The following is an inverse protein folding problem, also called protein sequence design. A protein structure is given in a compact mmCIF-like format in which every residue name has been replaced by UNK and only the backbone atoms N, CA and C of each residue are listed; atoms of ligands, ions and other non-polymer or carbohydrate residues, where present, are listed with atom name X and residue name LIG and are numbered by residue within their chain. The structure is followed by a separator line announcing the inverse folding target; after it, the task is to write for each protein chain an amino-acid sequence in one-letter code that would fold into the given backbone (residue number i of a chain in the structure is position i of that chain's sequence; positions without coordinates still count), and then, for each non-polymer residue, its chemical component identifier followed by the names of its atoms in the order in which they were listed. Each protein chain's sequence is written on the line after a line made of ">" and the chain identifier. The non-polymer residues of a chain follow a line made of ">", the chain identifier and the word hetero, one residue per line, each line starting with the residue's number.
data_IF_835185023980
#
_entry.id   IF_835185023980
#
_cell.length_a   1.000
_cell.length_b   1.000
_cell.length_c   1.000
_cell.angle_alpha   90.00
_cell.angle_beta   90.00
_cell.angle_gamma   90.00
#
_symmetry.space_group_name_H-M   'P 1'
#
loop_
_entity.id
_entity.type
_entity.pdbx_description
1 polymer ?
#
# COMPACT_ATOMS: atom_id res chain seq x y z
N UNK A 1 66.45 -38.01 15.29
CA UNK A 1 65.32 -37.25 14.27
C UNK A 1 64.32 -37.26 14.98
N UNK A 2 63.32 -36.32 15.44
CA UNK A 2 62.84 -36.04 16.07
C UNK A 2 61.10 -35.80 15.55
N UNK A 3 60.10 -36.43 15.00
CA UNK A 3 59.18 -35.69 14.24
C UNK A 3 58.12 -35.33 15.22
N UNK A 4 57.59 -34.09 14.66
CA UNK A 4 56.98 -33.46 15.37
C UNK A 4 55.10 -33.49 14.86
N UNK A 5 54.32 -34.06 15.30
CA UNK A 5 53.22 -33.95 15.02
C UNK A 5 52.25 -32.58 15.07
N UNK A 6 51.62 -32.31 14.13
CA UNK A 6 50.50 -31.21 13.83
C UNK A 6 49.14 -31.49 14.39
N UNK A 7 48.45 -30.85 15.12
CA UNK A 7 47.42 -31.40 15.35
C UNK A 7 46.59 -29.95 14.65
N UNK A 8 45.87 -30.49 13.88
CA UNK A 8 44.64 -29.22 13.37
C UNK A 8 43.87 -29.37 13.82
N UNK A 9 43.47 -27.88 14.13
CA UNK A 9 42.46 -27.09 15.31
C UNK A 9 41.37 -26.67 14.18
N UNK A 10 40.22 -27.91 13.91
CA UNK A 10 39.18 -27.70 13.08
C UNK A 10 38.17 -26.09 13.98
N UNK A 11 38.00 -25.32 13.09
CA UNK A 11 37.10 -23.98 13.75
C UNK A 11 35.89 -24.54 12.88
N UNK A 12 34.66 -24.72 13.77
CA UNK A 12 33.56 -24.23 13.39
C UNK A 12 32.65 -23.22 13.40
N UNK A 13 32.66 -22.29 12.12
CA UNK A 13 32.13 -21.45 11.69
C UNK A 13 30.42 -21.57 11.89
N UNK A 14 29.65 -20.94 13.29
CA UNK A 14 28.00 -20.58 13.48
C UNK A 14 27.70 -19.71 12.82
N UNK A 15 27.41 -19.89 11.62
CA UNK A 15 26.37 -18.84 10.53
C UNK A 15 25.20 -18.77 11.52
N UNK A 16 25.15 -17.20 12.05
CA UNK A 16 23.99 -16.37 12.56
C UNK A 16 23.00 -15.93 11.59
N UNK A 17 21.67 -16.90 11.40
CA UNK A 17 20.79 -16.40 10.61
C UNK A 17 20.51 -14.86 11.14
N UNK A 18 20.42 -13.85 10.56
CA UNK A 18 19.60 -12.81 11.13
C UNK A 18 18.56 -12.52 10.41
N UNK A 19 17.10 -13.13 10.92
CA UNK A 19 15.68 -12.95 10.93
C UNK A 19 15.82 -11.05 9.94
N UNK A 20 15.58 -11.12 8.93
CA UNK A 20 15.21 -10.10 8.74
C UNK A 20 14.13 -9.22 9.62
N UNK A 21 14.48 -8.11 10.47
CA UNK A 21 13.61 -7.33 11.46
C UNK A 21 12.53 -6.61 9.77
N UNK A 22 11.49 -7.02 10.13
CA UNK A 22 10.78 -6.19 8.95
C UNK A 22 9.72 -5.02 9.52
N UNK A 23 11.08 -4.02 9.20
CA UNK A 23 10.70 -2.90 9.77
C UNK A 23 9.20 -2.78 8.90
N UNK A 24 8.53 -2.23 10.63
CA UNK A 24 6.65 -2.07 10.27
C UNK A 24 6.57 -1.08 9.40
N UNK A 25 5.62 -1.49 8.81
CA UNK A 25 5.16 -0.83 7.48
C UNK A 25 4.52 1.02 8.35
N UNK A 26 4.94 1.85 7.91
CA UNK A 26 4.77 3.34 8.53
C UNK A 26 2.82 3.57 8.16
N UNK A 27 2.62 4.41 9.54
CA UNK A 27 0.84 5.00 9.07
C UNK A 27 1.45 6.04 8.63
N UNK A 28 -0.15 6.25 7.90
CA UNK A 28 -0.73 7.36 7.25
C UNK A 28 -1.49 7.31 6.00
N UNK A 29 -1.57 8.23 5.11
CA UNK A 29 -2.62 8.02 4.09
C UNK A 29 -1.55 7.85 2.70
N UNK A 30 -1.86 7.13 1.82
CA UNK A 30 -1.16 7.24 0.61
C UNK A 30 -1.18 8.82 -0.15
N UNK A 31 0.17 8.63 -0.06
CA UNK A 31 0.55 10.56 -0.45
C UNK A 31 0.67 10.12 -2.30
N UNK A 32 -0.35 11.65 -3.38
CA UNK A 32 -0.49 11.52 -4.24
C UNK A 32 0.45 12.78 -4.76
N UNK A 33 1.17 12.18 -5.96
CA UNK A 33 2.16 13.55 -6.17
C UNK A 33 2.20 13.43 -8.10
N UNK A 34 2.43 14.42 -8.50
CA UNK A 34 2.91 14.47 -10.38
C UNK A 34 3.93 14.70 -10.46
N UNK A 35 4.73 13.78 -10.58
CA UNK A 35 6.47 13.88 -11.25
C UNK A 35 6.24 12.82 -12.57
N UNK A 36 6.94 14.15 -13.46
CA UNK A 36 6.90 13.65 -15.00
C UNK A 36 5.84 13.25 -15.64
N UNK A 37 4.67 14.32 -15.53
CA UNK A 37 3.43 13.96 -15.85
C UNK A 37 2.90 12.60 -16.14
N UNK A 38 3.04 12.08 -14.67
CA UNK A 38 2.60 10.78 -14.37
C UNK A 38 2.26 10.96 -12.57
N UNK A 39 1.21 10.18 -12.17
CA UNK A 39 0.75 10.27 -10.99
C UNK A 39 2.08 9.13 -10.04
N UNK A 40 2.34 9.38 -9.46
CA UNK A 40 3.34 8.92 -8.35
C UNK A 40 2.69 8.84 -7.23
N UNK A 41 3.32 7.36 -6.39
CA UNK A 41 2.70 7.28 -4.46
C UNK A 41 3.96 7.33 -3.50
N UNK A 42 3.68 8.33 -2.64
CA UNK A 42 4.29 8.16 -1.13
C UNK A 42 3.67 8.20 -0.19
N UNK A 43 3.94 8.07 0.83
CA UNK A 43 3.43 7.99 2.16
C UNK A 43 3.19 9.68 2.90
N UNK A 44 2.27 9.72 3.23
CA UNK A 44 2.06 11.28 3.94
C UNK A 44 0.99 10.89 5.27
N UNK A 45 1.78 11.68 6.58
CA UNK A 45 1.46 11.48 7.79
C UNK A 45 0.14 11.93 7.77
N UNK A 46 -0.77 11.28 9.04
CA UNK A 46 -1.92 11.76 8.88
C UNK A 46 -2.53 13.22 9.06
N UNK A 47 -1.28 14.00 10.02
CA UNK A 47 -1.17 14.84 10.54
C UNK A 47 -0.36 15.95 9.02
N UNK A 48 -0.42 15.19 7.83
CA UNK A 48 0.14 16.23 6.85
C UNK A 48 1.56 16.81 6.91
N UNK A 49 2.53 16.32 7.82
CA UNK A 49 3.48 17.03 8.38
C UNK A 49 4.72 16.78 7.42
N UNK A 50 4.88 14.91 7.23
CA UNK A 50 5.92 14.15 6.97
C UNK A 50 5.47 13.86 5.41
N UNK A 51 6.14 13.72 4.71
CA UNK A 51 6.18 12.61 3.42
C UNK A 51 7.26 11.86 2.92
N UNK A 52 6.67 10.72 2.72
CA UNK A 52 8.12 9.91 2.31
C UNK A 52 7.92 9.37 0.81
N UNK A 53 8.33 10.09 -0.64
CA UNK A 53 8.02 10.16 -1.88
C UNK A 53 8.67 8.37 -2.33
N UNK A 54 8.02 7.88 -3.09
CA UNK A 54 8.48 6.94 -3.80
C UNK A 54 7.80 5.68 -3.14
N UNK A 55 6.99 5.83 -1.73
CA UNK A 55 6.18 4.43 -1.27
C UNK A 55 5.50 3.60 -2.12
N UNK A 56 5.17 2.59 -2.27
CA UNK A 56 4.59 1.50 -3.20
C UNK A 56 3.89 -0.06 -2.15
N UNK A 57 4.09 0.19 -0.98
CA UNK A 57 2.94 -0.91 -0.09
C UNK A 57 2.88 0.02 1.25
N UNK A 58 1.39 -0.22 0.99
CA UNK A 58 0.64 0.51 2.18
C UNK A 58 0.11 -0.73 3.09
N UNK A 59 -0.43 -0.08 4.61
CA UNK A 59 -0.66 -1.25 5.59
C UNK A 59 -2.11 -0.68 5.85
N UNK A 60 -3.02 -0.81 6.16
CA UNK A 60 -4.48 -0.89 7.01
C UNK A 60 -4.84 -2.11 7.71
N UNK A 61 -5.34 -2.09 9.09
CA UNK A 61 -5.68 -2.99 9.62
C UNK A 61 -7.60 -2.86 9.23
N UNK A 62 -8.21 -4.77 8.80
CA UNK A 62 -9.37 -5.02 9.07
C UNK A 62 -9.82 -4.94 10.33
N UNK A 63 -11.29 -4.49 10.80
CA UNK A 63 -11.53 -5.04 12.26
C UNK A 63 -11.71 -4.03 12.95
N UNK A 64 -10.90 -2.86 12.69
CA UNK A 64 -10.85 -1.79 13.74
C UNK A 64 -12.31 -0.65 13.78
N UNK A 65 -12.84 -0.62 12.80
CA UNK A 65 -13.83 0.09 13.00
C UNK A 65 -15.70 -0.47 12.62
N UNK A 66 -14.84 -2.10 12.56
CA UNK A 66 -16.00 -3.08 12.33
C UNK A 66 -15.58 -4.49 11.80
N UNK A 67 -15.87 -5.69 12.11
CA UNK A 67 -14.98 -6.81 11.55
C UNK A 67 -15.52 -6.71 9.91
N UNK A 68 -14.59 -7.05 9.60
CA UNK A 68 -13.71 -7.35 8.07
C UNK A 68 -13.79 -6.06 7.36
N UNK A 69 -13.93 -4.96 8.10
CA UNK A 69 -13.85 -3.16 7.83
C UNK A 69 -12.94 -2.41 7.77
N UNK A 70 -12.50 -2.01 7.03
CA UNK A 70 -11.37 -0.77 6.86
C UNK A 70 -11.47 0.55 6.39
N UNK A 71 -10.89 1.56 6.54
CA UNK A 71 -11.21 2.88 5.95
C UNK A 71 -9.69 3.43 5.28
N UNK A 72 -8.61 2.95 6.19
CA UNK A 72 -7.16 3.13 6.21
C UNK A 72 -6.50 2.36 5.10
N UNK A 73 -5.09 2.67 4.54
CA UNK A 73 -5.20 4.29 4.17
C UNK A 73 -5.67 5.05 3.36
N UNK A 74 -6.13 6.08 3.64
CA UNK A 74 -6.27 6.93 2.84
C UNK A 74 -5.62 7.78 1.49
N UNK A 75 -6.62 8.35 0.94
CA UNK A 75 -5.37 8.93 -0.18
C UNK A 75 -5.58 10.43 0.48
N UNK A 76 -4.24 11.32 -0.47
CA UNK A 76 -4.24 12.63 0.26
C UNK A 76 -3.12 13.21 -1.30
N UNK A 77 -3.58 14.15 -1.91
CA UNK A 77 -2.69 14.74 -2.94
C UNK A 77 -3.29 16.57 -2.25
N UNK A 78 -2.28 17.13 -1.88
CA UNK A 78 -2.27 18.54 -1.55
C UNK A 78 -2.91 19.38 -2.79
N UNK A 79 -2.77 20.43 -2.01
CA UNK A 79 -3.79 21.57 -2.84
C UNK A 79 -2.51 22.24 -3.60
N UNK A 80 -2.99 21.87 -5.48
CA UNK A 80 -2.23 22.45 -6.51
C UNK A 80 -1.70 21.30 -7.01
N UNK A 81 -2.03 20.30 -6.17
CA UNK A 81 -1.48 18.82 -6.89
C UNK A 81 -1.85 18.39 -8.42
N UNK A 82 -3.25 18.42 -8.28
CA UNK A 82 -4.48 17.86 -9.44
C UNK A 82 -4.53 19.16 -10.11
N UNK A 83 -4.53 19.41 -11.65
CA UNK A 83 -5.66 20.39 -12.31
C UNK A 83 -6.82 20.41 -11.96
N UNK A 84 -7.25 21.79 -11.52
CA UNK A 84 -8.81 21.84 -11.32
C UNK A 84 -9.75 21.45 -13.04
N UNK A 85 -11.07 21.12 -13.01
CA UNK A 85 -11.63 20.76 -13.99
C UNK A 85 -11.14 18.85 -14.52
N UNK A 86 -10.57 18.30 -13.54
CA UNK A 86 -10.41 16.95 -13.98
C UNK A 86 -10.37 15.60 -12.93
N UNK A 87 -10.18 14.43 -13.01
CA UNK A 87 -10.64 13.71 -12.08
C UNK A 87 -9.76 12.77 -12.15
N UNK A 88 -9.73 11.93 -10.91
CA UNK A 88 -8.73 11.06 -10.58
C UNK A 88 -9.20 9.46 -10.56
N UNK A 89 -8.92 8.71 -11.44
CA UNK A 89 -9.40 7.25 -11.47
C UNK A 89 -8.87 6.66 -10.65
N UNK A 90 -9.97 5.17 -9.80
CA UNK A 90 -9.03 4.25 -9.31
C UNK A 90 -9.56 2.97 -9.73
N UNK A 91 -8.74 2.28 -9.74
CA UNK A 91 -8.92 0.58 -10.89
C UNK A 91 -8.28 -0.33 -10.26
N UNK A 92 -9.08 -1.36 -9.91
CA UNK A 92 -8.69 -2.57 -9.36
C UNK A 92 -7.76 -3.87 -10.81
N UNK A 93 -6.50 -3.87 -10.45
CA UNK A 93 -5.45 -4.60 -11.15
C UNK A 93 -5.37 -5.94 -11.95
N UNK A 94 -5.96 -6.05 -10.33
CA UNK A 94 -5.62 -8.26 -10.28
C UNK A 94 -6.63 -8.52 -9.03
N UNK A 95 -6.91 -9.82 -8.82
CA UNK A 95 -7.57 -10.53 -7.72
C UNK A 95 -7.26 -10.20 -6.44
N UNK A 96 -7.71 -10.24 -5.41
CA UNK A 96 -7.30 -10.07 -4.07
C UNK A 96 -6.31 -11.05 -3.78
N UNK A 97 -4.92 -11.19 -2.85
CA UNK A 97 -4.25 -11.79 -2.74
C UNK A 97 -3.82 -12.08 -1.17
N UNK A 98 -3.75 -13.28 -0.90
CA UNK A 98 -3.73 -13.49 0.72
C UNK A 98 -2.15 -14.00 1.07
N UNK A 99 -1.56 -13.19 1.86
CA UNK A 99 -0.20 -13.89 2.12
C UNK A 99 -0.25 -15.45 3.14
N UNK A 100 0.64 -16.01 2.81
CA UNK A 100 0.25 -17.47 3.23
C UNK A 100 1.58 -17.74 3.98
N UNK A 101 2.40 -16.83 4.54
CA UNK A 101 3.85 -17.30 4.91
C UNK A 101 5.24 -17.41 4.08
N UNK A 102 5.09 -17.28 3.40
CA UNK A 102 5.77 -17.64 2.11
C UNK A 102 5.77 -16.13 1.13
N UNK A 103 4.49 -16.03 0.27
CA UNK A 103 4.23 -15.56 -1.09
C UNK A 103 2.62 -14.98 -0.84
N UNK A 104 2.11 -14.06 -2.04
CA UNK A 104 0.95 -14.02 -2.39
C UNK A 104 0.15 -14.61 -3.82
N UNK A 105 1.12 -15.65 -3.84
CA UNK A 105 0.69 -16.38 -5.51
C UNK A 105 -0.23 -17.22 -5.76
N UNK A 106 -1.38 -17.55 -4.59
CA UNK A 106 -2.24 -17.97 -4.26
C UNK A 106 -3.18 -17.17 -4.64
N UNK A 107 -4.49 -17.28 -5.39
CA UNK A 107 -6.00 -16.35 -5.00
C UNK A 107 -7.00 -17.25 -4.33
N UNK A 108 -7.12 -16.40 -3.44
CA UNK A 108 -8.40 -17.10 -2.66
C UNK A 108 -9.90 -16.78 -2.91
N UNK A 109 -10.62 -17.64 -2.56
CA UNK A 109 -12.18 -17.90 -3.18
C UNK A 109 -12.78 -16.77 -2.05
N UNK A 110 -12.22 -16.35 -1.65
CA UNK A 110 -12.58 -14.46 -1.17
C UNK A 110 -12.72 -13.48 -1.79
N UNK A 111 -13.69 -12.35 -2.01
CA UNK A 111 -13.09 -11.58 -2.43
C UNK A 111 -12.87 -9.82 -1.55
N UNK A 112 -12.57 -8.58 -1.82
CA UNK A 112 -12.82 -7.72 -1.40
C UNK A 112 -13.70 -6.57 -1.82
N UNK A 113 -14.27 -5.61 -1.35
CA UNK A 113 -15.31 -4.80 -1.86
C UNK A 113 -14.31 -3.30 -1.26
N UNK A 114 -14.72 -2.52 -2.56
CA UNK A 114 -14.10 -1.24 -2.16
C UNK A 114 -15.08 -0.28 -2.61
N UNK A 115 -15.09 0.80 -1.89
CA UNK A 115 -16.95 1.90 -1.87
C UNK A 115 -16.08 3.05 -1.40
N UNK A 116 -16.63 4.31 -2.22
CA UNK A 116 -16.77 5.55 -1.44
C UNK A 116 -17.96 5.97 -1.62
N UNK A 117 -18.56 6.30 -0.55
CA UNK A 117 -19.98 6.93 -0.27
C UNK A 117 -20.78 6.14 -1.65
N UNK A 118 -21.59 6.82 -2.34
CA UNK A 118 -22.47 6.21 -3.16
C UNK A 118 -21.52 5.51 -4.56
N UNK A 119 -20.37 5.87 -4.47
CA UNK A 119 -19.52 5.38 -5.70
C UNK A 119 -18.75 3.75 -5.16
N UNK A 120 -19.18 2.81 -5.26
CA UNK A 120 -18.95 1.29 -5.53
C UNK A 120 -20.29 0.57 -5.18
N UNK A 121 -20.29 -0.35 -4.24
CA UNK A 121 -18.93 -0.58 -4.13
C UNK A 121 -18.57 -1.63 -5.84
N UNK A 122 -17.10 -1.72 -5.52
CA UNK A 122 -16.21 -2.55 -6.79
C UNK A 122 -15.70 -3.38 -6.39
N UNK A 123 -15.76 -5.02 -6.53
CA UNK A 123 -15.04 -5.98 -6.14
C UNK A 123 -14.04 -6.04 -7.07
N UNK A 124 -13.20 -6.96 -5.80
CA UNK A 124 -11.49 -7.46 -6.45
C UNK A 124 -12.12 -8.81 -7.44
N UNK A 125 -11.42 -9.16 -8.53
CA UNK A 125 -12.01 -10.16 -9.44
C UNK A 125 -11.59 -11.34 -9.06
N UNK A 126 -12.13 -12.25 -9.42
CA UNK A 126 -11.48 -14.08 -8.91
C UNK A 126 -10.09 -14.16 -9.88
N UNK A 127 -9.85 -13.29 -10.57
CA UNK A 127 -8.53 -13.73 -11.40
C UNK A 127 -8.08 -12.57 -11.68
N UNK A 128 -7.16 -12.12 -11.92
CA UNK A 128 -5.97 -11.45 -12.40
C UNK A 128 -6.52 -10.54 -13.93
N UNK A 129 -7.45 -9.83 -13.68
CA UNK A 129 -8.13 -8.65 -14.45
C UNK A 129 -7.93 -7.19 -14.31
N UNK A 130 -8.15 -5.95 -14.61
CA UNK A 130 -7.98 -4.94 -14.77
C UNK A 130 -9.65 -5.13 -14.48
N UNK A 131 -10.62 -4.52 -13.28
CA UNK A 131 -11.66 -3.65 -13.04
C UNK A 131 -11.47 -2.60 -12.75
N UNK A 132 -12.77 -1.93 -13.63
CA UNK A 132 -12.58 -0.35 -13.55
C UNK A 132 -13.60 -0.07 -12.06
N UNK A 133 -12.60 1.18 -11.56
CA UNK A 133 -13.45 1.43 -10.15
C UNK A 133 -13.99 2.67 -9.88
N UNK A 134 -13.80 3.77 -9.32
CA UNK A 134 -14.80 5.06 -9.90
C UNK A 134 -13.81 6.20 -9.91
N UNK A 135 -14.33 7.32 -10.28
CA UNK A 135 -13.39 8.38 -10.82
C UNK A 135 -14.30 9.75 -9.68
N UNK A 136 -12.88 10.71 -9.56
CA UNK A 136 -13.69 11.79 -8.46
C UNK A 136 -13.07 12.54 -8.86
N UNK A 137 -13.72 13.94 -9.26
CA UNK A 137 -13.09 15.63 -9.37
C UNK A 137 -12.81 15.79 -9.04
N UNK A 138 -11.43 16.29 -9.05
CA UNK A 138 -10.33 16.68 -8.37
C UNK A 138 -10.93 18.40 -7.97
N UNK A 139 -10.90 18.60 -6.56
CA UNK A 139 -11.45 19.68 -5.66
C UNK A 139 -11.10 21.44 -6.73
N UNK A 140 -12.08 21.74 -6.95
CA UNK A 140 -12.51 23.20 -7.60
C UNK A 140 -12.31 24.22 -6.36
N UNK A 141 -12.67 23.84 -5.28
CA UNK A 141 -12.91 24.77 -4.04
C UNK A 141 -11.71 25.99 -3.50
N UNK A 142 -12.53 27.14 -3.54
CA UNK A 142 -11.45 28.09 -3.07
C UNK A 142 -10.42 27.83 -2.19
N UNK A 143 -9.38 27.99 -1.76
CA UNK A 143 -8.15 27.58 -1.00
C UNK A 143 -8.23 25.89 -0.85
N UNK A 144 -8.71 24.81 -1.56
CA UNK A 144 -7.71 23.78 -1.65
C UNK A 144 -8.23 23.19 -3.61
N UNK A 145 -7.32 24.32 -4.11
CA UNK A 145 -8.14 23.61 -5.69
C UNK A 145 -6.23 22.83 -6.11
N UNK A 146 -6.76 21.56 -6.29
CA UNK A 146 -6.09 20.89 -7.06
C UNK A 146 -5.73 19.80 -5.82
N UNK A 147 -6.42 20.01 -4.59
CA UNK A 147 -6.62 18.96 -3.64
C UNK A 147 -7.13 17.67 -3.95
N UNK A 148 -6.45 16.36 -3.49
CA UNK A 148 -7.76 15.25 -3.67
C UNK A 148 -7.40 14.79 -2.39
N UNK A 149 -8.43 14.56 -1.60
CA UNK A 149 -8.12 13.90 0.06
C UNK A 149 -9.49 12.98 0.04
N UNK A 150 -9.52 11.58 0.24
CA UNK A 150 -10.73 10.83 0.59
C UNK A 150 -10.50 9.08 0.66
N UNK A 151 -11.06 8.43 1.37
CA UNK A 151 -10.63 7.13 2.32
C UNK A 151 -11.83 6.60 1.90
N UNK A 152 -11.73 5.74 0.73
CA UNK A 152 -12.28 4.58 0.18
C UNK A 152 -12.73 3.08 1.56
N UNK A 153 -14.10 2.84 1.47
CA UNK A 153 -13.79 2.07 2.52
C UNK A 153 -13.70 0.60 1.73
N UNK A 154 -13.03 -0.19 2.67
CA UNK A 154 -12.36 -1.75 2.31
C UNK A 154 -13.54 -2.58 2.91
N UNK A 155 -14.32 -3.58 2.42
CA UNK A 155 -14.99 -5.01 3.42
C UNK A 155 -14.44 -6.11 2.89
N UNK A 156 -14.45 -6.91 3.39
CA UNK A 156 -13.87 -8.57 3.21
C UNK A 156 -15.15 -9.29 3.66
#
# INVERSE_FOLDING_TARGET
>A
MRTKSFHALTFLAAMTATTAAHAGIPEGDVFLEIVNNRITTGLISEDGSEITHGVRLFAGDLGVDGPNFGSDPGFMGLPGTFQVGTSVAFNLRAALRKWDGTDFSTIPPETMTVALGPLGPVETPPVDMLVPGFSIPVSSDPGSEGEWHHHPVQTL
#
